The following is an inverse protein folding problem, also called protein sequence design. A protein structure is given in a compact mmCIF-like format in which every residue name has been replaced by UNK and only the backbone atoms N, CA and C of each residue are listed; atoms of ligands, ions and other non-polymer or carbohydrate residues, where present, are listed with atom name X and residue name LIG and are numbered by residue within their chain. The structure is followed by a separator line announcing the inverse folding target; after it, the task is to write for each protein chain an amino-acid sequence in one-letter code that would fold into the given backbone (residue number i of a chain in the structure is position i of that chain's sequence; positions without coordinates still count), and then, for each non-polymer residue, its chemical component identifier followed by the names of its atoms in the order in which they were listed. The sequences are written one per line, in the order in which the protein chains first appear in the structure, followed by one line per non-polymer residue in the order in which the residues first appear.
data_IF_697298315147
#
_entry.id   IF_697298315147
#
_cell.length_a   1.000
_cell.length_b   1.000
_cell.length_c   1.000
_cell.angle_alpha   90.00
_cell.angle_beta   90.00
_cell.angle_gamma   90.00
#
_symmetry.space_group_name_H-M   'P 1'
#
loop_
_entity.id
_entity.type
_entity.pdbx_description
1 polymer ?
#
# COMPACT_ATOMS: atom_id res chain seq x y z
N UNK A 1 -68.82 33.65 25.73
CA UNK A 1 -67.52 33.73 24.84
C UNK A 1 -66.92 33.36 26.02
N UNK A 2 -66.05 32.37 25.79
CA UNK A 2 -64.89 31.64 26.38
C UNK A 2 -63.47 32.32 25.49
N UNK A 3 -62.24 31.86 26.41
CA UNK A 3 -61.45 32.17 25.40
C UNK A 3 -60.60 30.78 25.65
N UNK A 4 -60.18 30.19 24.33
CA UNK A 4 -59.41 29.01 24.06
C UNK A 4 -58.09 28.93 24.55
N UNK A 5 -57.33 28.09 25.40
CA UNK A 5 -56.17 27.42 25.58
C UNK A 5 -55.44 27.71 24.42
N UNK A 6 -54.15 28.41 25.15
CA UNK A 6 -53.32 28.53 23.87
C UNK A 6 -52.35 27.45 23.82
N UNK A 7 -52.10 26.82 22.54
CA UNK A 7 -50.98 25.56 22.55
C UNK A 7 -49.71 25.99 23.13
N UNK A 8 -48.92 25.64 24.05
CA UNK A 8 -47.36 25.45 24.05
C UNK A 8 -46.43 25.08 23.03
N UNK A 9 -46.18 26.56 22.37
CA UNK A 9 -45.37 26.71 21.38
C UNK A 9 -43.70 24.89 21.84
N UNK A 10 -43.94 24.38 20.57
CA UNK A 10 -43.10 23.56 20.38
C UNK A 10 -41.55 23.89 20.40
N UNK A 11 -40.71 23.18 21.44
CA UNK A 11 -40.00 23.73 21.68
C UNK A 11 -38.68 23.11 20.49
N UNK A 12 -38.38 24.31 19.67
CA UNK A 12 -37.24 23.77 18.98
C UNK A 12 -36.17 23.03 19.37
N UNK A 13 -35.70 21.95 18.54
CA UNK A 13 -34.94 20.94 18.99
C UNK A 13 -33.63 22.09 18.07
N UNK A 14 -33.06 22.36 19.37
CA UNK A 14 -31.57 23.03 19.15
C UNK A 14 -30.28 21.65 18.56
N UNK A 15 -30.75 21.73 17.11
CA UNK A 15 -30.06 21.22 16.44
C UNK A 15 -28.46 21.32 16.74
N UNK A 16 -27.79 21.17 17.61
CA UNK A 16 -26.12 21.71 17.85
C UNK A 16 -25.30 20.91 16.60
N UNK A 17 -25.16 21.58 15.39
CA UNK A 17 -24.36 20.92 14.46
C UNK A 17 -23.21 20.08 14.49
N UNK A 18 -23.32 18.93 14.07
CA UNK A 18 -22.25 18.16 13.99
C UNK A 18 -20.72 18.77 13.67
N UNK A 19 -19.57 18.09 14.90
CA UNK A 19 -18.50 19.24 15.31
C UNK A 19 -17.54 18.30 14.39
N UNK A 20 -16.51 18.67 14.58
CA UNK A 20 -14.84 18.22 13.99
C UNK A 20 -14.76 17.15 14.92
N UNK A 21 -14.86 17.56 16.15
CA UNK A 21 -14.57 16.47 17.24
C UNK A 21 -15.50 15.01 17.48
N UNK A 22 -16.77 14.87 16.70
CA UNK A 22 -17.35 13.71 16.87
C UNK A 22 -16.62 13.17 15.61
N UNK A 23 -16.69 13.90 14.31
CA UNK A 23 -16.08 12.92 13.30
C UNK A 23 -14.62 12.61 13.73
N UNK A 24 -13.66 13.13 14.37
CA UNK A 24 -12.44 12.29 14.77
C UNK A 24 -12.60 11.01 16.00
N UNK A 25 -13.88 11.42 16.86
CA UNK A 25 -14.48 10.17 17.20
C UNK A 25 -14.94 8.76 16.26
N UNK A 26 -15.31 9.19 15.16
CA UNK A 26 -15.89 7.92 14.40
C UNK A 26 -14.61 7.29 13.51
N UNK A 27 -14.10 8.68 13.25
CA UNK A 27 -12.76 8.07 12.46
C UNK A 27 -11.66 7.33 13.92
N UNK A 28 -11.86 7.64 14.76
CA UNK A 28 -10.47 6.86 15.64
C UNK A 28 -11.40 5.74 15.73
N UNK A 29 -12.50 5.46 16.03
CA UNK A 29 -13.20 3.61 16.54
C UNK A 29 -12.98 3.06 15.50
N UNK A 30 -13.30 3.65 14.13
CA UNK A 30 -13.00 3.03 13.22
C UNK A 30 -11.63 2.59 13.01
N UNK A 31 -10.28 3.35 13.25
CA UNK A 31 -8.85 2.91 13.41
C UNK A 31 -8.77 1.58 13.81
N UNK A 32 -9.27 2.12 15.44
CA UNK A 32 -8.95 1.25 16.78
C UNK A 32 -9.86 0.01 16.96
N UNK A 33 -10.93 0.10 16.54
CA UNK A 33 -11.82 -1.32 16.46
C UNK A 33 -12.14 -1.74 17.76
N UNK A 34 -12.01 -0.21 18.77
CA UNK A 34 -12.07 -0.07 20.17
C UNK A 34 -12.25 1.11 20.77
N UNK A 35 -13.61 0.82 21.63
CA UNK A 35 -13.53 2.79 22.20
C UNK A 35 -12.71 3.03 23.41
N UNK A 36 -12.63 1.86 24.08
CA UNK A 36 -11.13 2.12 24.82
C UNK A 36 -10.01 2.67 24.34
N UNK A 37 -9.22 1.99 23.47
CA UNK A 37 -8.13 2.54 22.67
C UNK A 37 -8.37 4.03 21.86
N UNK A 38 -9.53 3.91 21.44
CA UNK A 38 -9.92 5.18 20.63
C UNK A 38 -9.99 6.37 21.23
N UNK A 39 -10.77 6.00 22.59
CA UNK A 39 -10.83 7.26 23.72
C UNK A 39 -9.47 7.83 24.22
N UNK A 40 -8.27 6.70 24.56
CA UNK A 40 -6.60 7.14 24.86
C UNK A 40 -6.60 7.61 23.68
N UNK A 41 -6.41 7.47 22.14
CA UNK A 41 -5.63 8.04 20.89
C UNK A 41 -6.43 9.47 20.70
N UNK A 42 -7.16 9.91 21.50
CA UNK A 42 -8.32 10.71 21.34
C UNK A 42 -8.38 11.82 22.80
N UNK A 43 -7.60 11.41 23.66
CA UNK A 43 -7.53 12.03 25.02
C UNK A 43 -8.33 12.50 25.55
N UNK A 44 -9.48 11.35 25.70
CA UNK A 44 -11.10 11.46 26.27
C UNK A 44 -11.12 10.76 27.45
N UNK A 45 -12.29 10.36 28.46
CA UNK A 45 -12.61 9.40 28.46
C UNK A 45 -13.46 8.59 27.86
N UNK A 46 -13.62 7.11 28.36
CA UNK A 46 -14.89 6.48 26.87
C UNK A 46 -15.97 6.69 27.15
N UNK A 47 -16.55 7.08 28.48
CA UNK A 47 -17.75 7.44 28.37
C UNK A 47 -17.92 8.50 27.64
N UNK A 48 -17.33 9.41 27.86
CA UNK A 48 -17.20 11.18 26.75
C UNK A 48 -17.19 10.68 25.48
N UNK A 49 -16.01 9.79 24.53
CA UNK A 49 -16.79 9.21 22.96
C UNK A 49 -17.72 8.69 22.93
N UNK A 50 -18.37 7.79 23.74
CA UNK A 50 -19.21 7.15 23.54
C UNK A 50 -20.43 7.60 23.19
N UNK A 51 -20.88 8.50 24.45
CA UNK A 51 -22.23 10.03 24.09
C UNK A 51 -21.83 10.19 23.07
N UNK A 52 -20.39 11.05 22.87
CA UNK A 52 -20.58 12.17 21.46
C UNK A 52 -20.84 11.18 20.25
N UNK A 53 -20.43 9.94 20.29
CA UNK A 53 -20.73 9.12 18.98
C UNK A 53 -22.16 8.68 19.11
N UNK A 54 -23.05 8.60 20.44
CA UNK A 54 -23.95 8.10 19.82
C UNK A 54 -24.88 9.30 19.60
N UNK A 55 -24.26 10.37 20.12
CA UNK A 55 -25.18 11.87 19.62
C UNK A 55 -25.06 12.01 18.55
N UNK A 56 -23.85 11.49 17.53
CA UNK A 56 -23.61 11.86 15.88
C UNK A 56 -24.67 10.83 15.24
N UNK A 57 -24.82 9.49 15.52
CA UNK A 57 -25.85 8.41 14.98
C UNK A 57 -27.19 8.94 15.13
N UNK A 58 -27.89 9.13 16.56
CA UNK A 58 -28.95 10.27 16.75
C UNK A 58 -29.25 10.88 15.74
N UNK A 59 -28.34 12.27 15.67
CA UNK A 59 -28.51 13.27 14.72
C UNK A 59 -28.62 12.92 13.26
N UNK A 60 -28.14 11.87 12.98
CA UNK A 60 -27.55 11.23 11.41
C UNK A 60 -28.69 10.47 11.22
N UNK A 61 -29.46 9.58 12.45
CA UNK A 61 -30.68 9.14 11.93
C UNK A 61 -30.50 7.32 11.63
N UNK A 62 -28.92 6.64 11.98
CA UNK A 62 -28.76 5.84 11.55
C UNK A 62 -27.45 5.23 12.71
N UNK A 63 -26.95 3.94 12.46
CA UNK A 63 -25.72 3.58 13.17
C UNK A 63 -24.67 3.40 12.43
N UNK A 64 -23.77 4.23 12.60
CA UNK A 64 -22.33 3.89 12.33
C UNK A 64 -21.49 2.70 12.61
N UNK A 65 -21.93 2.13 14.13
CA UNK A 65 -21.09 0.86 14.67
C UNK A 65 -22.17 -0.03 15.23
N UNK A 66 -21.83 -1.23 14.89
CA UNK A 66 -22.55 -2.63 14.96
C UNK A 66 -21.91 -2.95 16.65
N UNK A 67 -22.35 -3.20 17.89
CA UNK A 67 -21.78 -3.84 18.72
C UNK A 67 -21.98 -5.20 18.86
N UNK A 68 -21.07 -6.11 18.55
CA UNK A 68 -20.97 -7.42 18.83
C UNK A 68 -20.46 -8.09 19.82
N UNK A 69 -20.45 -9.51 20.54
CA UNK A 69 -20.23 -9.48 22.06
C UNK A 69 -18.75 -9.94 22.07
N UNK A 70 -17.52 -9.50 20.79
CA UNK A 70 -16.56 -9.68 21.30
C UNK A 70 -15.60 -8.47 20.17
N UNK A 71 -16.46 -7.89 19.18
CA UNK A 71 -15.81 -6.93 18.13
C UNK A 71 -16.86 -5.73 17.61
N UNK A 72 -16.09 -4.90 17.78
CA UNK A 72 -17.29 -3.63 16.53
C UNK A 72 -16.96 -3.74 15.32
N UNK A 73 -17.94 -3.89 14.73
CA UNK A 73 -18.00 -3.76 13.43
C UNK A 73 -18.61 -2.67 12.58
N UNK A 74 -18.48 -2.29 11.74
CA UNK A 74 -18.57 -0.93 11.06
C UNK A 74 -19.59 -0.85 10.15
N UNK A 75 -21.10 -0.48 9.98
CA UNK A 75 -21.97 -0.92 8.91
C UNK A 75 -21.69 -0.34 7.64
N UNK A 76 -21.77 -0.81 6.61
CA UNK A 76 -21.51 -0.81 5.32
C UNK A 76 -22.20 0.85 4.72
N UNK A 77 -23.21 1.51 5.49
CA UNK A 77 -23.12 3.17 5.34
C UNK A 77 -22.21 3.77 6.59
N UNK A 78 -21.83 3.24 7.94
CA UNK A 78 -20.76 3.40 8.47
C UNK A 78 -19.76 3.64 8.06
N UNK A 79 -19.07 3.04 6.78
CA UNK A 79 -17.80 2.81 6.12
C UNK A 79 -18.12 4.19 5.10
N UNK A 80 -19.07 4.81 4.79
CA UNK A 80 -19.04 5.53 3.39
C UNK A 80 -19.13 7.11 4.73
N UNK A 81 -19.99 7.12 6.00
CA UNK A 81 -19.30 8.46 6.78
C UNK A 81 -18.34 8.56 7.57
N UNK A 82 -17.35 7.52 7.67
CA UNK A 82 -16.24 7.25 7.94
C UNK A 82 -15.39 7.91 6.94
N UNK A 83 -15.62 7.67 6.10
CA UNK A 83 -14.59 8.16 4.78
C UNK A 83 -15.19 9.59 4.53
N UNK A 84 -16.30 9.63 4.61
CA UNK A 84 -16.83 11.29 4.37
C UNK A 84 -15.74 12.03 5.32
N UNK A 85 -16.57 11.90 6.97
CA UNK A 85 -15.88 12.48 7.94
C UNK A 85 -13.83 12.89 7.90
N UNK A 86 -13.47 11.63 7.09
CA UNK A 86 -11.79 11.50 7.35
C UNK A 86 -11.48 12.68 6.22
N UNK A 87 -12.48 12.77 4.85
CA UNK A 87 -12.43 13.72 4.73
C UNK A 87 -12.38 15.04 4.90
N UNK A 88 -13.42 15.56 5.34
CA UNK A 88 -13.70 16.34 5.83
C UNK A 88 -12.38 17.19 7.07
N UNK A 89 -11.93 16.00 7.78
CA UNK A 89 -11.00 16.09 9.02
C UNK A 89 -9.97 16.89 8.15
N UNK A 90 -9.40 16.28 7.25
CA UNK A 90 -8.42 16.69 6.24
C UNK A 90 -8.56 17.18 5.92
N UNK A 91 -9.41 18.19 4.92
CA UNK A 91 -9.82 20.05 4.63
C UNK A 91 -9.70 20.43 5.82
N UNK A 92 -10.04 20.36 6.73
CA UNK A 92 -9.81 21.21 8.16
C UNK A 92 -8.39 21.16 8.56
N UNK A 93 -7.76 20.08 8.12
CA UNK A 93 -6.11 20.09 8.38
C UNK A 93 -5.39 21.04 7.60
N UNK A 94 -5.95 21.07 6.38
CA UNK A 94 -5.40 21.79 5.15
C UNK A 94 -5.61 23.12 5.42
N UNK A 95 -6.57 23.58 6.19
CA UNK A 95 -6.58 25.13 6.07
C UNK A 95 -5.35 25.57 7.59
N UNK A 96 -5.30 24.99 8.37
CA UNK A 96 -3.84 25.00 9.21
C UNK A 96 -2.69 24.59 8.11
N UNK A 97 -2.45 24.23 7.53
CA UNK A 97 -0.94 23.90 6.48
C UNK A 97 -1.28 25.27 5.81
N UNK A 98 -2.27 25.80 5.35
CA UNK A 98 -2.46 26.90 4.29
C UNK A 98 -1.75 28.14 5.19
N UNK A 99 -2.30 28.03 5.90
CA UNK A 99 -1.58 29.52 7.30
C UNK A 99 -0.47 29.17 7.38
N UNK A 100 0.09 28.13 7.89
CA UNK A 100 1.61 27.83 7.89
C UNK A 100 2.22 28.01 6.40
N UNK A 101 1.89 27.56 5.71
CA UNK A 101 2.31 27.47 4.39
C UNK A 101 2.83 28.89 4.06
N UNK A 102 2.75 30.11 4.52
CA UNK A 102 2.90 31.25 3.99
C UNK A 102 4.35 31.52 3.06
N UNK A 103 5.19 30.76 2.93
CA UNK A 103 6.26 30.33 2.12
C UNK A 103 6.96 29.28 1.80
N UNK A 104 6.32 27.72 1.42
CA UNK A 104 7.17 26.71 0.62
C UNK A 104 6.07 25.85 1.07
N UNK A 105 5.53 25.50 0.29
CA UNK A 105 4.45 24.26 -0.17
C UNK A 105 5.02 23.06 -0.04
N UNK A 106 6.91 23.09 -0.29
CA UNK A 106 6.97 21.36 0.20
C UNK A 106 7.84 21.31 1.81
N UNK A 107 7.64 22.46 2.05
CA UNK A 107 8.06 22.28 4.09
C UNK A 107 7.06 21.10 4.15
N UNK A 108 7.73 20.37 5.70
CA UNK A 108 6.94 19.19 6.40
C UNK A 108 7.07 17.90 5.81
N UNK A 109 6.70 16.90 6.55
CA UNK A 109 7.53 15.44 6.50
C UNK A 109 6.31 15.49 5.13
N UNK A 110 6.49 14.36 4.63
CA UNK A 110 5.54 13.47 3.59
C UNK A 110 5.99 11.74 4.18
N UNK A 111 4.44 11.17 4.68
CA UNK A 111 4.20 10.03 4.60
C UNK A 111 4.11 9.33 3.58
N UNK A 112 5.16 8.30 3.24
CA UNK A 112 5.34 7.08 1.88
C UNK A 112 4.86 5.86 2.40
N UNK A 113 4.39 5.27 1.98
CA UNK A 113 4.17 3.86 2.02
C UNK A 113 4.23 2.92 0.92
N UNK A 114 5.29 1.76 0.87
CA UNK A 114 5.52 1.38 -0.28
C UNK A 114 5.66 -0.35 -0.08
N UNK A 115 5.11 -1.01 -1.05
CA UNK A 115 5.00 -2.46 -0.77
C UNK A 115 6.25 -2.86 -0.99
N UNK A 116 6.99 -4.12 -0.17
CA UNK A 116 7.72 -5.11 0.22
C UNK A 116 8.43 -4.93 -1.06
N UNK A 117 7.96 -5.50 -2.01
CA UNK A 117 8.74 -6.07 -3.68
C UNK A 117 8.78 -4.84 -4.37
N UNK A 118 8.97 -3.92 -3.90
CA UNK A 118 9.43 -2.41 -4.54
C UNK A 118 10.25 -1.97 -3.35
N UNK A 119 10.16 -1.60 -2.30
CA UNK A 119 10.96 -0.66 -1.36
C UNK A 119 12.51 -1.31 -1.31
N UNK A 120 12.77 -2.41 -1.06
CA UNK A 120 14.65 -2.29 -1.22
C UNK A 120 14.70 -2.08 -2.13
N UNK A 121 14.21 -1.76 -3.36
CA UNK A 121 14.72 -1.73 -4.79
C UNK A 121 14.76 -0.03 -5.39
N UNK A 122 13.72 0.79 -4.83
CA UNK A 122 13.35 1.86 -4.57
C UNK A 122 14.04 3.15 -4.12
N UNK A 123 13.78 2.67 -3.01
CA UNK A 123 13.82 3.59 -1.68
C UNK A 123 15.22 4.06 -1.60
N UNK A 124 16.18 3.08 -1.41
CA UNK A 124 17.69 3.95 -1.34
C UNK A 124 18.06 5.08 -2.65
N UNK A 125 17.96 5.03 -3.30
CA UNK A 125 17.59 6.02 -4.84
C UNK A 125 17.13 7.54 -4.58
N UNK A 126 15.16 6.78 -4.06
CA UNK A 126 14.23 8.15 -3.98
C UNK A 126 15.02 8.56 -2.81
N UNK A 127 15.34 8.07 -1.93
CA UNK A 127 15.56 9.28 -0.83
C UNK A 127 16.68 10.12 -0.41
N UNK A 128 17.64 9.19 -1.61
CA UNK A 128 19.25 10.77 -2.06
C UNK A 128 18.16 11.26 -2.80
N UNK A 129 17.92 11.37 -4.14
CA UNK A 129 16.81 12.61 -4.42
C UNK A 129 15.89 13.53 -3.80
N UNK A 130 15.29 12.78 -3.11
CA UNK A 130 13.94 13.76 -1.93
C UNK A 130 15.14 14.65 -1.21
N UNK A 131 16.22 13.68 -0.74
CA UNK A 131 16.86 14.90 0.12
C UNK A 131 17.83 16.31 -0.43
N UNK A 132 18.27 15.80 -2.04
CA UNK A 132 18.71 16.94 -2.41
C UNK A 132 18.02 17.86 -3.16
N UNK A 133 16.90 17.49 -3.55
CA UNK A 133 15.78 18.38 -4.02
C UNK A 133 14.89 18.97 -3.25
N UNK A 134 14.17 18.30 -2.16
CA UNK A 134 13.17 19.01 -1.14
C UNK A 134 13.98 19.10 0.31
N UNK A 135 14.59 19.66 0.57
CA UNK A 135 15.30 18.99 1.95
C UNK A 135 14.05 19.55 3.01
N UNK A 136 13.27 19.98 2.87
CA UNK A 136 12.53 20.58 3.81
C UNK A 136 11.64 19.79 3.88
N UNK A 137 11.21 18.51 3.00
CA UNK A 137 9.99 17.57 2.98
C UNK A 137 10.87 16.33 2.91
N UNK A 138 10.77 15.98 4.35
CA UNK A 138 11.90 14.49 5.03
C UNK A 138 10.75 13.65 4.50
N UNK A 139 10.83 12.62 4.19
CA UNK A 139 10.00 11.49 4.30
C UNK A 139 9.97 10.39 5.26
N UNK A 140 8.67 9.97 5.43
CA UNK A 140 8.81 9.27 6.37
C UNK A 140 8.24 7.90 5.92
N UNK A 141 9.06 6.84 6.22
CA UNK A 141 8.87 6.15 5.15
C UNK A 141 8.52 4.48 6.07
N UNK A 142 7.30 3.73 5.50
CA UNK A 142 7.37 2.33 5.94
C UNK A 142 6.70 1.44 4.85
N UNK A 143 7.14 0.13 5.08
CA UNK A 143 6.82 -1.01 3.73
C UNK A 143 5.57 -1.85 4.78
N UNK A 144 4.92 -1.81 4.00
CA UNK A 144 3.77 -2.85 3.93
C UNK A 144 2.86 -4.03 2.95
N UNK A 145 2.05 -4.13 3.20
CA UNK A 145 1.01 -5.44 2.28
C UNK A 145 0.29 -3.82 1.42
N UNK A 146 -0.11 -4.46 0.17
CA UNK A 146 -0.83 -3.58 -0.42
C UNK A 146 -1.96 -3.18 0.25
N UNK A 147 -3.00 -4.43 0.38
CA UNK A 147 -3.96 -4.21 1.43
C UNK A 147 -4.20 -3.56 2.83
N UNK A 148 -3.30 -3.56 3.19
CA UNK A 148 -2.48 -2.64 4.47
C UNK A 148 -2.51 -1.16 4.16
N UNK A 149 -1.73 -1.20 3.08
CA UNK A 149 -1.25 0.67 2.56
C UNK A 149 -2.43 0.68 2.23
N UNK A 150 -3.05 0.41 1.03
CA UNK A 150 -5.19 1.24 1.07
C UNK A 150 -5.75 1.29 2.22
N UNK A 151 -5.81 0.44 3.19
CA UNK A 151 -6.14 0.73 4.73
C UNK A 151 -5.66 2.57 4.95
N UNK A 152 -4.24 2.18 4.91
CA UNK A 152 -3.76 3.59 5.82
C UNK A 152 -4.17 4.55 4.85
N UNK A 153 -3.97 4.84 3.70
CA UNK A 153 -4.51 5.89 2.70
C UNK A 153 -5.60 6.17 3.29
N UNK A 154 -6.86 5.27 3.03
CA UNK A 154 -7.86 5.82 3.60
C UNK A 154 -8.39 6.49 4.74
N UNK A 155 -7.94 5.66 5.29
CA UNK A 155 -7.50 6.66 6.78
C UNK A 155 -7.09 7.62 7.46
N UNK A 156 -6.05 7.97 6.49
CA UNK A 156 -5.41 9.30 6.42
C UNK A 156 -3.66 9.17 7.15
N UNK A 157 -3.26 7.88 7.77
CA UNK A 157 -2.03 7.20 8.42
C UNK A 157 -0.89 7.25 7.33
N UNK A 158 -0.93 7.32 5.89
CA UNK A 158 0.11 7.70 5.24
C UNK A 158 -0.83 8.20 4.31
N UNK A 159 0.32 9.73 3.44
CA UNK A 159 -0.09 10.24 2.83
C UNK A 159 -0.27 10.12 1.18
N UNK A 160 0.88 8.76 1.10
CA UNK A 160 0.81 8.19 -0.38
C UNK A 160 1.69 7.07 -0.24
N UNK A 161 1.35 6.49 -1.41
CA UNK A 161 2.11 5.19 -1.56
C UNK A 161 2.30 4.96 -2.96
N UNK A 162 3.62 3.92 -3.06
CA UNK A 162 4.15 3.08 -4.25
C UNK A 162 3.22 1.50 -4.44
N UNK A 163 2.77 1.64 -5.25
CA UNK A 163 2.08 0.60 -5.27
C UNK A 163 2.28 -0.38 -6.50
N UNK A 164 1.47 -1.50 -7.07
CA UNK A 164 1.68 -2.41 -8.49
C UNK A 164 -0.20 -2.60 -8.33
N UNK A 165 -0.41 -2.05 -9.63
CA UNK A 165 -1.70 -2.64 -10.46
C UNK A 165 -1.69 -4.25 -10.83
N UNK A 166 -3.01 -4.96 -10.66
CA UNK A 166 -4.01 -4.44 -10.21
C UNK A 166 -4.83 -4.24 -8.45
N UNK A 167 -5.25 -3.03 -7.70
CA UNK A 167 -5.57 -2.98 -6.99
C UNK A 167 -6.92 -2.93 -7.04
N UNK A 168 -8.10 -3.03 -6.01
CA UNK A 168 -9.43 -2.27 -5.97
C UNK A 168 -9.91 -1.05 -5.28
N UNK A 169 -9.26 0.14 -5.65
CA UNK A 169 -9.90 1.40 -5.32
C UNK A 169 -10.37 2.86 -5.77
N UNK A 170 -11.49 2.42 -6.05
CA UNK A 170 -11.65 3.84 -6.87
C UNK A 170 -11.62 5.30 -6.35
N UNK A 171 -11.62 5.20 -5.29
CA UNK A 171 -11.49 6.62 -4.89
C UNK A 171 -10.26 7.05 -4.24
N UNK A 172 -8.92 6.60 -4.96
CA UNK A 172 -7.48 7.53 -5.18
C UNK A 172 -7.32 7.51 -6.22
N UNK A 173 -6.48 8.97 -6.18
CA UNK A 173 -5.71 8.98 -7.44
C UNK A 173 -4.65 8.84 -7.74
N UNK A 174 -4.51 8.65 -8.55
CA UNK A 174 -2.90 7.62 -9.13
C UNK A 174 -2.09 8.24 -10.53
N UNK A 175 -0.73 8.14 -10.44
CA UNK A 175 0.16 8.64 -11.33
C UNK A 175 1.06 7.31 -11.42
N UNK A 176 0.49 7.27 -12.89
CA UNK A 176 1.59 5.45 -13.04
C UNK A 176 3.34 6.24 -13.48
N UNK A 177 3.92 5.18 -12.78
CA UNK A 177 5.40 5.68 -12.80
C UNK A 177 6.27 4.62 -14.11
N UNK A 178 5.59 3.64 -14.02
CA UNK A 178 7.00 2.24 -15.07
C UNK A 178 6.24 0.77 -15.03
N UNK A 179 6.12 0.70 -15.85
CA UNK A 179 6.22 -0.87 -16.21
C UNK A 179 7.35 -1.34 -16.11
N UNK A 180 7.72 -2.91 -15.21
CA UNK A 180 8.34 -3.08 -14.56
C UNK A 180 7.97 -4.76 -15.16
N UNK A 181 9.37 -5.20 -16.17
CA UNK A 181 9.24 -6.22 -16.88
C UNK A 181 9.92 -7.33 -15.39
N UNK A 182 9.41 -8.88 -15.12
CA UNK A 182 9.54 -9.87 -14.74
C UNK A 182 10.54 -10.41 -15.60
N UNK A 183 11.57 -11.42 -14.66
CA UNK A 183 12.81 -12.00 -14.90
C UNK A 183 12.35 -13.58 -14.19
N UNK A 184 12.68 -14.83 -14.77
CA UNK A 184 12.97 -15.79 -13.91
C UNK A 184 14.29 -15.91 -13.35
N UNK A 185 14.06 -16.49 -12.05
CA UNK A 185 15.24 -16.44 -11.31
C UNK A 185 14.94 -18.18 -11.06
N UNK A 186 16.91 -18.73 -11.75
CA UNK A 186 16.40 -20.25 -11.57
C UNK A 186 17.94 -20.63 -10.92
N UNK A 187 18.20 -21.82 -10.23
CA UNK A 187 19.78 -21.96 -9.82
C UNK A 187 20.71 -22.33 -10.95
N UNK A 188 21.82 -22.01 -10.95
CA UNK A 188 23.04 -21.87 -11.98
C UNK A 188 23.26 -23.39 -12.32
N UNK A 189 23.18 -24.69 -11.28
CA UNK A 189 22.92 -25.80 -11.49
C UNK A 189 21.60 -26.10 -12.40
N UNK A 190 20.97 -25.75 -12.89
CA UNK A 190 19.77 -25.92 -13.06
C UNK A 190 19.73 -25.74 -14.63
N UNK A 191 19.17 -27.10 -15.66
CA UNK A 191 19.42 -27.44 -16.96
C UNK A 191 18.70 -25.66 -17.80
N UNK A 192 17.88 -25.40 -17.09
CA UNK A 192 17.13 -23.88 -17.52
C UNK A 192 18.22 -22.65 -17.86
N UNK A 193 19.17 -22.57 -16.69
CA UNK A 193 20.49 -21.77 -16.50
C UNK A 193 21.29 -21.25 -17.77
N UNK A 194 20.92 -23.01 -18.69
CA UNK A 194 22.06 -22.54 -20.08
C UNK A 194 21.04 -21.98 -20.77
N UNK A 195 20.18 -21.81 -20.72
CA UNK A 195 19.45 -20.88 -21.90
C UNK A 195 19.40 -19.27 -21.98
N UNK A 196 19.48 -19.01 -22.87
CA UNK A 196 19.36 -17.53 -22.97
C UNK A 196 18.11 -16.40 -22.77
N UNK A 197 16.54 -17.29 -22.71
CA UNK A 197 15.56 -16.84 -22.18
C UNK A 197 14.70 -17.86 -21.99
N UNK A 198 13.69 -17.76 -21.60
CA UNK A 198 12.65 -19.29 -20.71
C UNK A 198 11.22 -18.48 -21.43
N UNK A 199 10.69 -19.93 -21.74
CA UNK A 199 8.86 -19.31 -21.59
C UNK A 199 8.30 -19.98 -20.45
N UNK A 200 6.44 -19.81 -20.17
CA UNK A 200 5.62 -19.45 -19.09
C UNK A 200 5.77 -21.19 -19.13
N UNK A 201 5.52 -21.79 -20.14
CA UNK A 201 5.54 -23.39 -20.45
C UNK A 201 6.54 -24.57 -20.15
N UNK A 202 7.88 -23.37 -19.64
CA UNK A 202 8.89 -24.35 -19.53
C UNK A 202 9.32 -24.34 -17.54
N UNK A 203 8.58 -22.66 -17.23
CA UNK A 203 8.01 -23.01 -15.59
C UNK A 203 7.44 -23.79 -15.16
N UNK A 204 6.40 -24.45 -16.12
CA UNK A 204 4.96 -24.98 -15.63
C UNK A 204 5.74 -26.44 -14.79
N UNK A 205 6.85 -26.71 -15.12
CA UNK A 205 7.27 -28.23 -14.90
C UNK A 205 8.13 -28.03 -14.14
N UNK A 206 8.16 -26.46 -13.37
CA UNK A 206 9.25 -26.67 -12.01
C UNK A 206 8.84 -26.23 -11.04
N UNK A 207 9.47 -26.68 -10.16
CA UNK A 207 8.84 -26.21 -8.89
C UNK A 207 8.81 -25.18 -8.50
N UNK A 208 7.50 -23.82 -8.03
CA UNK A 208 7.93 -22.43 -8.12
C UNK A 208 7.65 -22.17 -6.41
N UNK A 209 8.74 -21.35 -6.08
CA UNK A 209 8.39 -21.04 -4.81
C UNK A 209 8.20 -18.99 -5.02
N UNK A 210 7.09 -19.18 -3.89
CA UNK A 210 6.17 -18.02 -4.30
C UNK A 210 5.99 -17.20 -2.46
N UNK A 211 5.83 -16.10 -3.23
CA UNK A 211 5.86 -14.77 -1.85
C UNK A 211 4.63 -15.41 -1.06
N UNK A 212 4.69 -15.24 0.26
CA UNK A 212 2.95 -15.67 1.10
C UNK A 212 1.72 -14.56 0.37
N UNK A 213 0.91 -15.34 0.86
CA UNK A 213 -0.65 -14.39 0.62
C UNK A 213 -0.26 -12.84 1.19
N UNK A 214 -1.09 -12.32 1.03
CA UNK A 214 -0.98 -10.46 0.72
C UNK A 214 0.23 -9.81 0.44
N UNK A 215 0.91 -10.29 -0.62
CA UNK A 215 1.74 -9.87 -1.46
C UNK A 215 1.40 -9.77 -2.69
N UNK A 216 1.18 -8.92 -3.58
CA UNK A 216 0.65 -8.56 -4.58
C UNK A 216 1.22 -9.36 -5.71
N UNK A 217 2.63 -9.52 -5.71
CA UNK A 217 3.53 -9.88 -6.65
C UNK A 217 3.43 -11.15 -6.50
N UNK A 218 2.67 -11.97 -5.33
CA UNK A 218 2.42 -13.36 -5.30
C UNK A 218 1.24 -13.73 -6.59
N UNK A 219 0.11 -12.62 -6.96
CA UNK A 219 -0.93 -12.58 -7.73
C UNK A 219 -0.61 -12.92 -9.06
N UNK A 220 0.16 -11.29 -9.26
CA UNK A 220 1.27 -11.39 -10.69
C UNK A 220 1.73 -13.10 -11.24
N UNK A 221 2.91 -13.67 -10.24
CA UNK A 221 3.78 -14.76 -10.75
C UNK A 221 2.27 -15.86 -11.07
N UNK A 222 0.91 -16.15 -10.37
CA UNK A 222 -0.26 -16.40 -10.52
C UNK A 222 -0.98 -16.55 -11.96
N UNK A 223 -0.95 -15.20 -11.92
CA UNK A 223 -1.37 -14.85 -13.50
C UNK A 223 -0.43 -15.07 -15.01
N UNK A 224 0.89 -15.02 -14.61
CA UNK A 224 1.98 -15.87 -15.71
C UNK A 224 1.82 -17.39 -15.85
N UNK A 225 1.83 -17.61 -14.50
CA UNK A 225 1.60 -19.60 -13.96
C UNK A 225 0.45 -19.60 -13.59
N UNK A 226 -0.90 -19.84 -13.99
CA UNK A 226 -1.75 -20.07 -13.48
C UNK A 226 -1.89 -21.49 -13.34
N UNK A 227 -1.26 -22.09 -13.31
CA UNK A 227 -1.18 -23.62 -12.76
C UNK A 227 -0.75 -24.01 -11.63
N UNK A 228 -0.14 -22.86 -11.10
CA UNK A 228 0.53 -22.44 -9.61
C UNK A 228 -0.37 -22.97 -8.74
N UNK A 229 -1.19 -21.91 -9.00
CA UNK A 229 -2.46 -21.81 -8.07
C UNK A 229 -3.34 -22.91 -7.57
N UNK A 230 -3.27 -23.91 -8.20
CA UNK A 230 -3.98 -25.58 -8.25
C UNK A 230 -3.39 -26.15 -7.06
N UNK A 231 -1.72 -26.20 -7.06
CA UNK A 231 -1.16 -26.86 -6.25
C UNK A 231 -0.58 -26.15 -4.82
N UNK A 232 -1.30 -25.40 -4.74
CA UNK A 232 -0.91 -24.64 -3.35
C UNK A 232 -1.94 -25.12 -2.31
N UNK A 233 -3.25 -25.70 -3.20
CA UNK A 233 -4.02 -26.86 -2.27
C UNK A 233 -4.02 -28.15 -1.79
N UNK A 234 -2.93 -28.85 -2.61
CA UNK A 234 -2.97 -30.19 -2.36
C UNK A 234 -1.86 -30.67 -1.51
N UNK A 235 -2.29 -31.52 -0.22
CA UNK A 235 -1.57 -31.91 0.50
C UNK A 235 -0.67 -33.14 0.77
N UNK A 236 -0.29 -33.30 -0.49
CA UNK A 236 0.66 -34.91 -1.05
C UNK A 236 1.75 -34.17 -1.47
N UNK A 237 3.50 -34.42 -0.40
CA UNK A 237 4.30 -34.51 -0.75
C UNK A 237 5.02 -32.91 -0.67
N UNK A 238 6.49 -33.13 -0.73
CA UNK A 238 7.28 -32.54 -0.25
C UNK A 238 7.62 -31.60 -1.48
N UNK A 239 6.85 -31.47 -2.50
CA UNK A 239 7.16 -30.63 -3.18
C UNK A 239 6.30 -29.14 -2.99
N UNK A 240 6.07 -29.40 -2.17
CA UNK A 240 4.93 -27.81 -1.57
C UNK A 240 5.76 -26.49 -2.03
N UNK A 241 5.05 -25.42 -2.55
CA UNK A 241 5.60 -24.16 -2.35
C UNK A 241 6.22 -23.89 -1.29
N UNK A 242 7.58 -23.16 -1.33
CA UNK A 242 7.87 -22.74 -0.18
C UNK A 242 7.26 -21.16 -0.38
N UNK A 243 6.39 -20.69 0.82
CA UNK A 243 5.77 -19.31 1.11
C UNK A 243 7.39 -18.84 1.88
N UNK A 244 7.85 -18.00 0.94
CA UNK A 244 8.58 -16.91 1.76
C UNK A 244 7.99 -15.58 1.88
N UNK A 245 8.52 -14.95 3.29
CA UNK A 245 7.91 -14.00 3.73
C UNK A 245 8.43 -12.34 3.17
N UNK A 246 9.27 -12.90 2.33
CA UNK A 246 10.45 -11.89 1.58
C UNK A 246 11.10 -12.41 0.14
N UNK A 247 11.22 -11.61 -0.95
CA UNK A 247 11.56 -11.37 -2.28
C UNK A 247 13.30 -12.18 -1.86
N UNK A 248 13.67 -11.52 -1.16
CA UNK A 248 15.08 -11.72 -0.90
C UNK A 248 15.84 -13.59 -0.59
N UNK A 249 14.58 -13.44 0.82
CA UNK A 249 14.70 -14.80 1.45
C UNK A 249 14.34 -15.88 -0.07
N UNK A 250 13.11 -15.83 -0.85
CA UNK A 250 13.05 -16.75 -2.17
C UNK A 250 14.55 -16.95 -2.60
N UNK A 251 14.83 -15.95 -3.10
CA UNK A 251 16.31 -15.91 -3.98
C UNK A 251 17.66 -17.10 -3.64
N UNK A 252 17.66 -16.68 -2.08
CA UNK A 252 18.37 -17.38 -1.56
C UNK A 252 17.86 -18.73 -1.74
N UNK A 253 16.46 -19.27 -1.49
CA UNK A 253 16.27 -20.10 -1.53
C UNK A 253 16.23 -20.69 -3.08
N UNK A 254 16.27 -20.00 -4.08
CA UNK A 254 16.37 -20.69 -5.43
C UNK A 254 18.13 -20.91 -5.49
N UNK A 255 18.74 -19.72 -4.66
CA UNK A 255 19.93 -20.48 -4.56
C UNK A 255 20.80 -21.53 -4.16
N UNK A 256 20.14 -21.74 -3.40
CA UNK A 256 20.13 -23.18 -2.45
C UNK A 256 19.46 -24.57 -3.31
N UNK A 257 18.84 -24.34 -4.77
CA UNK A 257 18.35 -25.56 -5.06
C UNK A 257 17.02 -25.81 -5.06
N UNK A 258 16.17 -24.93 -3.87
CA UNK A 258 15.11 -25.67 -3.71
C UNK A 258 13.93 -25.54 -4.78
N UNK A 259 14.10 -24.60 -6.23
CA UNK A 259 12.85 -24.43 -7.43
C UNK A 259 13.54 -23.24 -8.25
N UNK A 260 12.30 -23.00 -8.58
CA UNK A 260 12.50 -21.56 -9.42
C UNK A 260 12.05 -19.93 -8.70
N UNK A 261 11.73 -19.13 -9.44
CA UNK A 261 10.39 -17.96 -8.86
C UNK A 261 11.03 -17.42 -10.06
N UNK A 262 9.47 -16.40 -10.46
CA UNK A 262 10.04 -14.86 -10.92
C UNK A 262 10.24 -14.03 -10.30
N UNK A 263 11.24 -12.91 -10.54
CA UNK A 263 11.37 -11.54 -9.73
C UNK A 263 11.01 -10.55 -10.69
N UNK A 264 11.06 -9.04 -10.25
CA UNK A 264 10.83 -7.84 -10.59
C UNK A 264 12.40 -7.41 -11.24
N UNK A 265 12.11 -6.94 -12.08
CA UNK A 265 13.32 -6.33 -13.04
C UNK A 265 14.47 -5.38 -11.93
N UNK A 266 13.88 -4.75 -11.12
CA UNK A 266 14.81 -3.76 -9.99
C UNK A 266 15.58 -4.62 -8.97
N UNK A 267 15.05 -5.96 -8.87
CA UNK A 267 15.09 -6.52 -7.82
C UNK A 267 16.57 -7.41 -8.20
N UNK A 268 16.89 -7.62 -9.50
CA UNK A 268 18.35 -8.16 -9.75
C UNK A 268 19.44 -7.02 -10.29
N UNK A 269 20.34 -7.68 -9.25
CA UNK A 269 21.67 -6.34 -10.08
C UNK A 269 21.96 -6.33 -11.48
N UNK A 270 22.43 -5.32 -12.00
CA UNK A 270 22.66 -4.94 -12.92
C UNK A 270 24.32 -6.37 -13.76
N UNK A 271 24.68 -6.24 -13.11
CA UNK A 271 26.06 -7.00 -13.24
C UNK A 271 25.54 -8.54 -13.43
N UNK A 272 24.04 -9.17 -13.33
CA UNK A 272 23.88 -10.09 -13.37
C UNK A 272 23.02 -10.71 -14.76
N UNK A 273 23.30 -9.62 -15.03
CA UNK A 273 22.37 -9.48 -16.66
C UNK A 273 23.51 -9.39 -18.16
N UNK A 274 24.26 -8.62 -17.51
CA UNK A 274 25.54 -8.84 -18.76
C UNK A 274 26.41 -9.75 -18.66
N UNK A 275 26.26 -10.70 -18.18
CA UNK A 275 27.28 -11.65 -18.11
C UNK A 275 28.75 -11.79 -17.38
N UNK A 276 29.04 -10.17 -17.35
CA UNK A 276 30.08 -10.09 -16.50
C UNK A 276 30.41 -10.68 -15.18
N UNK A 277 31.40 -11.37 -15.08
CA UNK A 277 31.91 -11.74 -13.48
C UNK A 277 31.66 -10.87 -12.15
N UNK A 278 31.24 -11.11 -11.45
CA UNK A 278 30.70 -10.11 -10.55
C UNK A 278 31.91 -9.71 -10.29
N UNK A 279 32.26 -8.73 -9.75
CA UNK A 279 33.29 -7.83 -9.01
C UNK A 279 33.62 -8.44 -7.43
N UNK A 280 34.71 -9.30 -6.93
CA UNK A 280 34.83 -10.01 -6.09
C UNK A 280 34.54 -9.52 -4.96
N UNK A 281 33.64 -8.27 -4.74
CA UNK A 281 33.29 -8.05 -3.52
C UNK A 281 31.98 -7.81 -2.77
N UNK A 282 31.11 -8.97 -4.00
CA UNK A 282 29.56 -9.21 -3.85
C UNK A 282 29.65 -10.33 -3.32
N UNK A 283 29.36 -10.40 -1.83
CA UNK A 283 28.44 -11.76 -1.39
C UNK A 283 27.48 -12.60 -1.47
N UNK A 284 26.71 -11.85 -2.86
CA UNK A 284 25.48 -11.93 -3.05
C UNK A 284 25.23 -12.67 -4.00
N UNK A 285 24.09 -13.50 -3.95
CA UNK A 285 23.05 -14.10 -4.54
C UNK A 285 23.59 -14.50 -6.00
N UNK A 286 24.12 -13.62 -6.74
CA UNK A 286 24.54 -13.74 -7.91
C UNK A 286 25.45 -14.31 -8.61
N UNK A 287 26.22 -15.71 -7.92
CA UNK A 287 27.09 -16.77 -8.37
C UNK A 287 26.28 -17.69 -8.59
N UNK A 288 25.24 -17.55 -7.81
CA UNK A 288 24.54 -19.32 -7.06
C UNK A 288 22.80 -19.44 -8.40
N UNK A 289 22.26 -18.21 -8.70
CA UNK A 289 20.97 -17.50 -9.44
C UNK A 289 21.67 -16.93 -10.48
N UNK A 290 20.99 -17.80 -11.67
CA UNK A 290 21.02 -17.40 -12.83
C UNK A 290 19.52 -16.69 -13.60
N UNK A 291 19.19 -15.61 -14.13
CA UNK A 291 18.74 -14.47 -13.48
C UNK A 291 18.51 -14.32 -15.73
N UNK A 292 17.04 -14.81 -16.01
CA UNK A 292 16.31 -14.94 -17.85
C UNK A 292 14.95 -14.38 -17.77
N UNK A 293 15.44 -13.75 -18.92
CA UNK A 293 14.51 -13.19 -19.54
C UNK A 293 13.46 -13.64 -20.50
N UNK A 294 12.59 -13.52 -20.39
CA UNK A 294 11.04 -14.15 -21.14
C UNK A 294 11.75 -14.09 -22.69
N UNK A 295 10.93 -15.30 -23.13
CA UNK A 295 11.37 -15.01 -24.86
C UNK A 295 9.81 -14.25 -25.48
N UNK A 296 10.00 -12.85 -26.02
CA UNK A 296 8.65 -12.38 -26.75
C UNK A 296 8.64 -11.38 -25.82
N UNK A 297 7.36 -11.22 -25.48
CA UNK A 297 7.24 -10.13 -24.55
C UNK A 297 6.98 -10.25 -23.32
N UNK A 298 7.73 -9.82 -22.30
CA UNK A 298 8.25 -10.78 -20.97
C UNK A 298 6.97 -9.90 -19.90
N UNK A 299 5.98 -10.83 -19.33
CA UNK A 299 4.89 -10.80 -18.06
C UNK A 299 5.77 -9.39 -17.12
N UNK A 300 4.75 -7.82 -17.02
CA UNK A 300 5.07 -6.92 -16.44
C UNK A 300 4.25 -6.46 -15.28
N UNK A 301 4.42 -5.59 -14.59
CA UNK A 301 3.32 -5.34 -13.21
C UNK A 301 4.02 -3.44 -13.82
N UNK A 302 2.57 -2.85 -13.64
CA UNK A 302 2.40 -1.46 -13.74
C UNK A 302 2.63 -0.52 -12.03
N UNK A 303 3.72 -0.27 -12.08
CA UNK A 303 4.12 0.87 -10.82
C UNK A 303 3.03 2.25 -10.61
N UNK A 304 2.67 2.56 -9.48
CA UNK A 304 1.66 3.71 -9.49
C UNK A 304 2.12 4.03 -8.14
N UNK A 305 2.29 5.59 -8.32
CA UNK A 305 2.30 6.65 -7.05
C UNK A 305 0.71 6.98 -6.93
N UNK A 306 0.10 6.48 -5.76
CA UNK A 306 -1.27 6.73 -5.38
C UNK A 306 -1.09 7.40 -4.31
N UNK A 307 -2.42 8.29 -3.74
CA UNK A 307 -2.68 9.38 -2.68
C UNK A 307 -4.58 9.34 -2.74
N UNK A 308 -5.03 9.71 -1.50
CA UNK A 308 -6.17 10.18 -1.87
C UNK A 308 -6.71 11.16 -2.58
N UNK A 309 -8.07 11.52 -3.63
CA UNK A 309 -8.06 12.97 -4.01
C UNK A 309 -8.69 13.73 -3.15
N UNK A 310 -8.67 13.72 -1.85
CA UNK A 310 -8.83 14.57 -0.95
C UNK A 310 -7.12 15.02 -0.50
N UNK A 311 -6.40 14.85 -0.55
CA UNK A 311 -4.69 15.54 -0.46
C UNK A 311 -4.40 16.30 -1.09
N UNK A 312 -4.35 17.08 -0.51
CA UNK A 312 -4.25 18.79 -0.42
C UNK A 312 -2.87 19.24 -1.01
N UNK A 313 -1.63 18.29 -0.31
CA UNK A 313 -0.12 18.58 -0.93
C UNK A 313 0.39 18.38 -2.27
N UNK A 314 -0.65 18.95 -3.50
CA UNK A 314 -0.34 18.41 -4.80
C UNK A 314 1.16 18.68 -5.52
N UNK A 315 2.06 19.21 -4.91
CA UNK A 315 3.41 20.15 -4.70
C UNK A 315 4.20 18.86 -4.53
N UNK A 316 3.52 18.26 -3.40
CA UNK A 316 4.95 17.52 -2.51
C UNK A 316 4.34 15.65 -3.59
N UNK A 317 3.43 15.68 -4.00
CA UNK A 317 3.30 14.67 -5.01
C UNK A 317 4.07 14.71 -5.74
N UNK A 318 3.66 15.88 -6.63
CA UNK A 318 4.64 15.84 -7.99
C UNK A 318 6.11 15.91 -7.93
N UNK A 319 6.23 17.10 -6.60
CA UNK A 319 8.19 16.54 -6.46
C UNK A 319 8.36 15.06 -6.49
N UNK A 320 7.40 14.06 -5.43
CA UNK A 320 8.26 13.17 -5.09
C UNK A 320 7.81 12.46 -6.29
N UNK A 321 6.80 12.67 -7.66
CA UNK A 321 6.91 11.70 -8.72
C UNK A 321 7.99 12.38 -9.37
N UNK A 322 8.63 13.32 -9.64
CA UNK A 322 10.08 13.97 -10.60
C UNK A 322 11.12 13.56 -9.52
N UNK A 323 11.29 12.73 -8.28
CA UNK A 323 12.33 12.24 -7.87
C UNK A 323 12.44 10.57 -7.61
N UNK A 324 11.29 10.09 -8.22
CA UNK A 324 11.13 9.07 -8.72
C UNK A 324 11.53 9.12 -10.65
N UNK A 325 10.82 10.00 -10.95
CA UNK A 325 11.78 9.98 -12.36
C UNK A 325 13.00 10.12 -12.09
N UNK A 326 13.78 10.67 -11.57
CA UNK A 326 15.30 10.77 -11.17
C UNK A 326 15.91 10.01 -11.02
N UNK A 327 14.85 8.52 -10.08
CA UNK A 327 16.17 7.84 -10.12
C UNK A 327 16.50 6.84 -11.02
N UNK A 328 17.41 6.11 -10.98
CA UNK A 328 17.97 5.09 -11.79
C UNK A 328 17.14 3.47 -11.68
N UNK A 329 16.51 3.76 -12.82
CA UNK A 329 15.54 2.77 -13.00
C UNK A 329 15.85 1.52 -14.04
N UNK A 330 17.14 0.83 -14.09
CA UNK A 330 17.47 -0.18 -15.19
C UNK A 330 16.65 -1.18 -15.57
N UNK A 331 16.11 -0.76 -16.52
CA UNK A 331 15.36 -2.14 -17.51
C UNK A 331 14.16 -1.86 -17.32
N UNK A 332 13.31 -1.24 -16.94
CA UNK A 332 11.99 -0.91 -16.79
C UNK A 332 11.70 0.44 -18.30
N UNK A 333 10.22 0.60 -18.11
CA UNK A 333 9.67 1.18 -19.24
C UNK A 333 8.94 2.28 -18.63
N UNK A 334 9.07 3.73 -18.16
CA UNK A 334 9.10 4.92 -17.66
C UNK A 334 7.51 5.11 -18.38
N UNK A 335 6.54 5.40 -17.33
CA UNK A 335 5.16 5.85 -17.86
C UNK A 335 5.10 7.49 -17.74
N UNK A 336 5.24 8.27 -18.81
CA UNK A 336 5.31 9.92 -18.63
C UNK A 336 3.97 10.17 -18.69
#
# INVERSE_FOLDING_TARGET
MCPTPAQPAARGEQNTPMTLTELKYIVAVAREKHFGKAAEACFVSQPTLSVAIKKLEEELELKIFERNASEIAITPLGEEIVRQAQTVLEQAASIKEIAKRGKDPLAGPLKLGVIYTIGPYLLPNLVRQVIERTPQMPLMLQENFTVKLLEQLRLGEIDCAILAEPFPDANLAMAPLYDEPFLAAVPVAHPLAQQKTITSEQLKKETMLLLGTGHCFRDHVLEVCPEFARFSNDTEGIRKSFEGSSLETIKHMVAAGMGVTLVPRLSVPGSALDGSPAADQDFGDSSFVRYLPFDGEAPTRRVVLAWRRSFTRFEAIAELRNAIYACELPGVKRLT
#
